data_IF_291594650065
#
_entry.id   IF_291594650065
#
_cell.length_a   1.000
_cell.length_b   1.000
_cell.length_c   1.000
_cell.angle_alpha   90.00
_cell.angle_beta   90.00
_cell.angle_gamma   90.00
#
_symmetry.space_group_name_H-M   'P 1'
#
loop_
_entity.id
_entity.type
_entity.pdbx_description
1 polymer ?
#
# COMPACT_ATOMS: atom_id res chain seq x y z
N UNK A 1 25.15 32.17 72.22
CA UNK A 1 24.79 33.52 71.90
C UNK A 1 25.39 33.67 70.69
N UNK A 2 25.69 33.70 69.49
CA UNK A 2 24.90 32.87 68.76
C UNK A 2 25.28 31.43 67.50
N UNK A 3 24.72 30.55 67.35
CA UNK A 3 25.01 29.73 66.61
C UNK A 3 24.56 30.43 64.70
N UNK A 4 25.27 30.06 63.93
CA UNK A 4 24.74 29.77 62.28
C UNK A 4 26.12 29.36 61.73
N UNK A 5 25.88 28.16 61.09
CA UNK A 5 26.05 26.55 60.52
C UNK A 5 27.42 27.09 59.15
N UNK A 6 28.19 26.24 59.51
CA UNK A 6 29.09 26.45 57.87
C UNK A 6 28.04 25.30 56.70
N UNK A 7 27.04 25.36 56.48
CA UNK A 7 26.66 24.27 55.60
C UNK A 7 26.69 24.53 54.02
N UNK A 8 27.70 25.36 53.18
CA UNK A 8 28.60 25.43 52.02
C UNK A 8 29.52 24.71 51.63
N UNK A 9 29.64 23.70 51.97
CA UNK A 9 31.09 22.26 51.80
C UNK A 9 30.11 20.84 51.55
N UNK A 10 29.24 20.93 51.30
CA UNK A 10 28.29 19.62 51.00
C UNK A 10 27.76 19.69 49.71
N UNK A 11 28.00 20.70 48.54
CA UNK A 11 27.31 20.63 47.57
C UNK A 11 28.32 19.62 46.38
N UNK A 12 29.97 19.70 46.94
CA UNK A 12 31.17 19.17 45.90
C UNK A 12 31.00 17.49 45.98
N UNK A 13 30.83 17.33 47.55
CA UNK A 13 31.10 15.99 48.16
C UNK A 13 30.14 15.10 47.88
N UNK A 14 29.21 15.01 47.61
CA UNK A 14 27.67 14.06 46.90
C UNK A 14 28.47 13.43 45.39
N UNK A 15 29.05 14.21 44.98
CA UNK A 15 29.28 14.11 43.30
C UNK A 15 30.65 13.19 43.01
N UNK A 16 31.46 13.50 43.88
CA UNK A 16 32.56 12.45 44.29
C UNK A 16 32.46 10.83 45.01
N UNK A 17 31.20 10.94 45.58
CA UNK A 17 30.74 9.64 46.41
C UNK A 17 29.95 9.18 45.22
N UNK A 18 29.37 9.99 44.14
CA UNK A 18 28.28 8.92 43.31
C UNK A 18 29.42 8.48 42.32
N UNK A 19 30.50 9.29 42.16
CA UNK A 19 31.95 8.98 40.84
C UNK A 19 32.39 7.32 41.36
N UNK A 20 32.40 7.13 42.62
CA UNK A 20 33.11 5.88 43.17
C UNK A 20 31.87 4.33 43.24
N UNK A 21 30.59 4.96 43.15
CA UNK A 21 29.49 3.65 43.44
C UNK A 21 29.90 3.06 41.79
N UNK A 22 30.24 3.91 40.84
CA UNK A 22 30.17 3.99 39.69
C UNK A 22 30.37 2.99 38.81
N UNK A 23 31.97 2.65 39.20
CA UNK A 23 33.05 1.82 38.81
C UNK A 23 33.43 0.65 39.21
N UNK A 24 32.59 -0.35 39.56
CA UNK A 24 32.62 -1.69 40.24
C UNK A 24 31.95 -2.51 39.73
N UNK A 25 30.65 -2.18 38.90
CA UNK A 25 29.40 -3.32 39.36
C UNK A 25 28.96 -3.14 37.23
N UNK A 26 29.74 -3.02 36.55
CA UNK A 26 28.92 -3.22 35.10
C UNK A 26 29.86 -4.88 34.61
N UNK A 27 30.52 -5.17 35.51
CA UNK A 27 30.58 -6.60 35.59
C UNK A 27 29.68 -7.28 36.26
N UNK A 28 28.52 -7.13 36.87
CA UNK A 28 27.90 -7.88 37.34
C UNK A 28 26.89 -7.33 38.03
N UNK A 29 26.12 -6.36 37.38
CA UNK A 29 24.59 -6.08 37.50
C UNK A 29 23.92 -6.76 36.47
N UNK A 30 23.22 -7.20 36.70
CA UNK A 30 21.96 -7.35 35.46
C UNK A 30 21.73 -6.79 34.50
N UNK A 31 21.35 -6.62 33.58
CA UNK A 31 20.40 -5.66 32.79
C UNK A 31 18.79 -5.50 33.71
N UNK A 32 18.22 -6.11 34.49
CA UNK A 32 16.66 -6.15 34.78
C UNK A 32 17.41 -5.07 35.64
N UNK A 33 18.09 -5.27 36.73
CA UNK A 33 18.57 -3.88 37.84
C UNK A 33 19.36 -3.12 37.38
N UNK A 34 19.41 -2.92 36.12
CA UNK A 34 20.08 -1.61 35.26
C UNK A 34 19.16 -0.87 35.11
N UNK A 35 17.70 -1.80 34.32
CA UNK A 35 17.46 -1.24 34.02
C UNK A 35 15.85 -0.22 35.65
N UNK A 36 15.62 -1.32 36.01
CA UNK A 36 15.32 -0.64 37.74
C UNK A 36 15.61 0.74 38.26
N UNK A 37 17.26 0.84 37.69
CA UNK A 37 17.90 1.92 38.39
C UNK A 37 17.41 3.20 37.86
N UNK A 38 17.73 2.98 36.11
CA UNK A 38 17.12 4.03 35.02
C UNK A 38 15.50 4.95 35.20
N UNK A 39 14.65 3.59 35.26
CA UNK A 39 13.15 3.44 35.79
C UNK A 39 12.82 4.52 37.09
N UNK A 40 13.86 4.26 37.83
CA UNK A 40 13.69 5.37 39.42
C UNK A 40 14.32 6.69 39.05
N UNK A 41 15.06 7.05 37.65
CA UNK A 41 16.04 8.40 37.85
C UNK A 41 15.43 8.51 36.49
N UNK A 42 14.26 8.32 35.33
CA UNK A 42 13.95 8.87 34.50
C UNK A 42 12.06 8.81 34.32
N UNK A 43 11.90 8.12 35.27
CA UNK A 43 10.24 7.84 35.52
C UNK A 43 9.45 7.25 34.50
N UNK A 44 10.31 6.41 33.55
CA UNK A 44 10.07 5.55 32.51
C UNK A 44 11.16 4.27 32.30
N UNK A 45 10.53 3.34 31.90
CA UNK A 45 11.64 2.69 31.71
C UNK A 45 12.13 2.16 30.10
N UNK A 46 13.60 2.13 30.68
CA UNK A 46 14.20 2.37 29.06
C UNK A 46 13.64 1.56 28.03
N UNK A 47 14.01 1.88 27.20
CA UNK A 47 13.45 0.94 25.69
C UNK A 47 14.84 0.15 25.25
N UNK A 48 14.79 -0.83 24.68
CA UNK A 48 15.63 -2.08 23.98
C UNK A 48 16.67 -1.12 23.55
N UNK A 49 16.32 -0.25 22.37
CA UNK A 49 17.79 0.50 22.30
C UNK A 49 18.29 1.10 22.71
N UNK A 50 18.00 2.04 23.29
CA UNK A 50 18.44 2.64 24.79
C UNK A 50 19.21 2.02 25.83
N UNK A 51 18.99 1.00 25.73
CA UNK A 51 19.27 -0.11 26.86
C UNK A 51 20.80 -0.74 26.10
N UNK A 52 20.67 -0.94 24.77
CA UNK A 52 22.04 -1.20 24.31
C UNK A 52 22.87 0.09 24.22
N UNK A 53 22.03 0.94 23.42
CA UNK A 53 23.32 2.57 23.23
C UNK A 53 23.89 2.51 24.81
N UNK A 54 23.39 2.52 26.12
CA UNK A 54 23.47 2.95 27.26
C UNK A 54 24.74 1.77 28.02
N UNK A 55 24.52 0.07 27.54
CA UNK A 55 25.38 -1.12 28.11
C UNK A 55 26.68 -0.70 27.50
N UNK A 56 26.68 -0.37 26.15
CA UNK A 56 27.40 -0.39 25.41
C UNK A 56 28.41 0.80 24.66
N UNK A 57 28.40 1.47 25.64
CA UNK A 57 29.35 2.88 25.71
C UNK A 57 29.53 3.27 26.87
N UNK A 58 31.04 3.48 26.73
CA UNK A 58 31.80 3.49 27.87
C UNK A 58 32.01 4.57 28.35
N UNK A 59 32.63 5.09 29.65
CA UNK A 59 32.08 6.63 30.29
C UNK A 59 32.91 7.44 29.89
N UNK A 60 34.01 7.41 28.70
CA UNK A 60 34.71 8.30 28.17
C UNK A 60 33.79 7.94 26.75
N UNK A 61 32.72 7.86 26.60
CA UNK A 61 31.95 7.98 25.12
C UNK A 61 32.08 7.29 24.00
N UNK A 62 33.30 6.51 24.73
CA UNK A 62 33.73 5.39 22.92
C UNK A 62 32.97 4.33 23.27
N UNK A 63 32.65 3.37 21.61
CA UNK A 63 31.72 2.08 22.14
C UNK A 63 32.61 1.21 22.67
N UNK A 64 32.29 0.11 23.18
CA UNK A 64 32.48 -0.78 23.63
C UNK A 64 33.40 -1.59 22.55
N UNK A 65 33.43 -1.58 21.01
CA UNK A 65 33.87 -2.42 20.08
C UNK A 65 33.61 -1.83 18.74
N UNK A 66 34.18 -1.68 17.62
CA UNK A 66 33.99 -1.50 16.26
C UNK A 66 32.83 -1.92 16.06
N UNK A 67 32.24 -3.07 15.90
CA UNK A 67 31.35 -3.84 15.56
C UNK A 67 30.00 -2.72 15.97
N UNK A 68 29.74 -2.67 17.72
CA UNK A 68 28.83 -1.96 17.92
C UNK A 68 28.85 -0.34 17.35
N UNK A 69 30.07 0.28 17.25
CA UNK A 69 29.99 1.10 16.68
C UNK A 69 28.97 1.19 15.14
N UNK A 70 29.24 0.83 14.79
CA UNK A 70 28.46 0.35 13.40
C UNK A 70 27.11 0.12 13.60
N UNK A 71 26.59 -0.73 14.60
CA UNK A 71 24.91 -0.94 14.99
C UNK A 71 24.21 0.22 15.71
N UNK A 72 25.44 1.10 16.29
CA UNK A 72 24.84 2.36 16.94
C UNK A 72 24.02 3.44 15.51
N UNK A 73 25.28 3.36 14.86
CA UNK A 73 25.17 4.09 14.21
C UNK A 73 24.36 4.32 13.04
N UNK A 74 24.11 2.61 12.48
CA UNK A 74 23.04 2.39 11.78
C UNK A 74 21.44 2.84 12.49
N UNK A 75 21.56 2.52 13.31
CA UNK A 75 20.13 3.10 14.47
C UNK A 75 19.96 4.68 14.48
N UNK A 76 21.19 5.62 14.46
CA UNK A 76 21.00 6.71 14.24
C UNK A 76 20.38 7.08 12.73
N UNK A 77 20.97 6.95 11.81
CA UNK A 77 20.50 7.07 10.54
C UNK A 77 19.13 6.93 10.26
N UNK A 78 18.26 5.13 10.50
CA UNK A 78 17.44 5.11 10.76
C UNK A 78 16.14 5.57 11.29
N UNK A 79 16.48 6.59 12.73
CA UNK A 79 15.81 7.67 13.52
C UNK A 79 15.43 8.70 12.74
N UNK A 80 16.99 9.48 12.31
CA UNK A 80 16.62 10.35 10.86
C UNK A 80 15.57 10.24 10.24
N UNK A 81 15.69 9.00 9.25
CA UNK A 81 14.45 8.87 8.63
C UNK A 81 13.16 9.04 8.98
N UNK A 82 12.80 8.72 10.46
CA UNK A 82 12.17 8.89 10.80
C UNK A 82 10.42 8.16 10.63
N UNK A 83 10.80 7.20 10.13
CA UNK A 83 9.95 6.11 9.45
C UNK A 83 9.24 4.75 10.63
N UNK A 84 10.12 4.86 11.34
CA UNK A 84 10.10 3.56 12.34
C UNK A 84 10.18 3.87 13.80
N UNK A 85 9.72 3.00 14.26
CA UNK A 85 9.73 3.18 16.29
C UNK A 85 11.05 2.36 16.98
N UNK A 86 11.46 2.64 17.47
CA UNK A 86 12.83 1.93 18.29
C UNK A 86 13.03 0.74 18.53
N UNK A 87 11.66 -0.25 18.50
CA UNK A 87 11.83 -1.60 18.62
C UNK A 87 12.17 -2.12 17.00
N UNK A 88 11.25 -1.60 16.01
CA UNK A 88 11.51 -1.70 14.36
C UNK A 88 13.04 -1.83 13.84
N UNK A 89 13.65 -0.40 14.43
CA UNK A 89 15.14 -0.17 14.76
C UNK A 89 16.03 -0.84 14.70
N UNK A 90 15.96 -1.59 16.55
CA UNK A 90 16.19 -2.25 16.59
C UNK A 90 16.91 -3.60 16.36
N UNK A 91 15.50 -4.16 15.58
CA UNK A 91 15.56 -5.12 15.13
C UNK A 91 15.83 -5.05 13.40
N UNK A 92 15.96 -4.08 12.88
CA UNK A 92 16.51 -4.32 12.05
C UNK A 92 17.93 -4.14 11.69
N UNK A 93 18.56 -3.39 12.70
CA UNK A 93 20.26 -3.22 13.47
C UNK A 93 20.81 -4.91 13.65
N UNK A 94 19.72 -5.38 14.71
CA UNK A 94 20.56 -6.40 15.06
C UNK A 94 19.90 -7.80 14.35
N UNK A 95 19.06 -7.65 13.77
CA UNK A 95 18.74 -8.92 12.68
C UNK A 95 17.63 -9.69 13.62
N UNK A 96 16.95 -11.00 13.41
CA UNK A 96 16.16 -11.62 13.91
C UNK A 96 16.61 -12.22 15.45
N UNK A 97 15.98 -11.96 16.21
CA UNK A 97 15.88 -12.18 17.55
C UNK A 97 16.31 -14.04 18.05
N UNK A 98 17.47 -14.27 19.31
CA UNK A 98 17.97 -15.61 18.96
C UNK A 98 16.06 -16.64 19.80
N UNK A 99 16.38 -17.81 18.97
CA UNK A 99 15.54 -18.15 19.97
C UNK A 99 15.80 -18.72 21.79
N UNK A 100 14.44 -18.92 22.26
CA UNK A 100 14.68 -18.52 23.62
C UNK A 100 15.09 -17.67 24.42
N UNK A 101 15.67 -16.60 24.08
CA UNK A 101 16.03 -15.09 24.68
C UNK A 101 15.95 -14.06 23.76
N UNK A 102 15.08 -12.44 24.60
CA UNK A 102 15.38 -11.58 23.93
C UNK A 102 16.62 -10.56 24.36
N UNK A 103 17.29 -10.29 23.53
CA UNK A 103 18.94 -9.50 23.52
C UNK A 103 17.96 -8.19 24.52
N UNK A 104 18.98 -7.91 25.04
CA UNK A 104 18.91 -6.37 25.97
C UNK A 104 17.23 -6.67 26.87
N UNK A 105 16.55 -7.38 27.04
CA UNK A 105 15.44 -7.72 27.74
C UNK A 105 15.46 -8.26 29.31
N UNK A 106 16.80 -8.93 29.54
CA UNK A 106 17.33 -9.69 30.98
C UNK A 106 17.27 -10.82 30.38
N UNK A 107 17.07 -11.67 31.78
CA UNK A 107 16.76 -13.20 31.85
C UNK A 107 15.19 -13.03 32.37
N UNK A 108 14.56 -14.12 31.42
CA UNK A 108 13.45 -14.85 31.99
C UNK A 108 12.37 -14.79 29.81
N UNK A 109 12.93 -13.45 29.45
CA UNK A 109 11.72 -12.78 28.19
C UNK A 109 12.33 -14.46 26.86
N UNK A 110 11.35 -14.67 26.54
CA UNK A 110 11.68 -15.28 25.24
C UNK A 110 10.68 -14.43 24.58
N UNK A 111 11.15 -14.84 22.79
CA UNK A 111 10.79 -13.70 21.88
C UNK A 111 8.94 -13.97 21.38
N UNK A 112 8.29 -14.90 22.22
CA UNK A 112 7.54 -15.38 21.67
C UNK A 112 6.66 -14.38 22.88
N UNK A 113 7.32 -14.63 24.15
CA UNK A 113 6.54 -14.01 25.54
C UNK A 113 6.38 -12.27 25.18
N UNK A 114 7.50 -11.91 24.70
CA UNK A 114 8.21 -10.58 24.56
C UNK A 114 7.33 -9.60 23.63
N UNK A 115 7.43 -10.35 22.54
CA UNK A 115 7.44 -9.90 21.08
C UNK A 115 5.86 -10.24 20.56
N UNK A 116 5.17 -11.16 21.53
CA UNK A 116 4.10 -11.57 21.42
C UNK A 116 3.74 -12.81 19.58
N UNK A 117 2.51 -12.94 19.18
CA UNK A 117 2.56 -14.01 18.18
C UNK A 117 3.20 -13.85 17.21
N UNK A 118 3.86 -12.38 16.77
CA UNK A 118 4.08 -11.86 15.73
C UNK A 118 5.22 -11.56 15.82
N UNK A 119 6.43 -12.57 15.98
CA UNK A 119 7.87 -12.13 16.59
C UNK A 119 8.65 -12.68 15.15
N UNK A 120 7.79 -12.73 14.45
CA UNK A 120 8.73 -13.12 12.67
C UNK A 120 8.92 -11.76 12.10
N UNK A 121 9.73 -11.22 12.48
CA UNK A 121 10.15 -9.80 11.94
C UNK A 121 10.66 -10.02 10.08
N UNK A 122 11.22 -11.28 10.02
CA UNK A 122 11.77 -11.76 8.83
C UNK A 122 10.45 -12.25 8.19
N UNK A 123 9.36 -12.45 8.57
CA UNK A 123 7.96 -13.12 7.62
C UNK A 123 7.64 -11.98 7.60
N UNK A 124 7.19 -10.98 8.13
CA UNK A 124 6.44 -9.91 8.06
C UNK A 124 7.14 -8.90 7.02
N UNK A 125 8.46 -8.71 6.98
CA UNK A 125 9.03 -7.87 5.91
C UNK A 125 8.81 -8.57 4.71
N UNK A 126 9.04 -9.98 4.88
CA UNK A 126 8.98 -10.48 3.29
C UNK A 126 7.49 -10.80 2.66
N UNK A 127 6.75 -11.07 3.97
CA UNK A 127 5.06 -10.39 3.17
C UNK A 127 4.86 -9.65 2.62
N UNK A 128 5.30 -8.20 3.54
CA UNK A 128 5.13 -7.21 2.93
C UNK A 128 5.49 -6.63 1.34
N UNK A 129 6.53 -7.08 1.30
CA UNK A 129 7.58 -6.68 0.09
C UNK A 129 6.58 -7.75 -1.05
N UNK A 130 6.62 -9.17 -0.89
CA UNK A 130 5.71 -9.69 -1.63
C UNK A 130 4.60 -9.12 -1.84
N UNK A 131 3.34 -8.59 -0.72
CA UNK A 131 2.45 -8.14 -1.13
C UNK A 131 2.26 -7.33 -1.47
N UNK A 132 3.23 -6.35 -1.56
CA UNK A 132 3.55 -4.99 -2.24
C UNK A 132 3.95 -5.31 -4.10
N UNK A 133 5.24 -6.32 -4.07
CA UNK A 133 5.03 -6.62 -5.82
C UNK A 133 3.39 -7.41 -6.29
N UNK A 134 2.76 -7.86 -5.67
CA UNK A 134 1.26 -8.63 -6.19
C UNK A 134 0.63 -7.34 -6.14
N UNK A 135 0.66 -6.40 -5.82
CA UNK A 135 -0.38 -5.21 -5.63
C UNK A 135 0.28 -4.26 -6.88
N UNK A 136 1.13 -4.29 -6.85
CA UNK A 136 1.98 -3.36 -7.98
C UNK A 136 1.43 -4.61 -9.99
N UNK A 137 2.09 -5.71 -9.69
CA UNK A 137 1.49 -6.59 -10.72
C UNK A 137 -0.16 -6.77 -11.09
N UNK A 138 -0.97 -6.31 -9.89
CA UNK A 138 -2.28 -6.98 -10.13
C UNK A 138 -2.66 -5.49 -10.66
N UNK A 139 -2.01 -4.03 -9.84
CA UNK A 139 -2.75 -3.12 -10.52
C UNK A 139 -2.25 -2.78 -11.83
N UNK A 140 -1.00 -3.33 -12.26
CA UNK A 140 -0.76 -3.04 -14.22
C UNK A 140 -1.79 -4.05 -14.69
N UNK A 141 -2.30 -5.51 -14.60
CA UNK A 141 -3.32 -5.85 -15.00
C UNK A 141 -4.54 -5.60 -15.08
N UNK A 142 -4.79 -4.39 -14.01
CA UNK A 142 -6.58 -3.75 -14.42
C UNK A 142 -6.42 -2.87 -15.10
N UNK A 143 -5.07 -2.34 -15.28
CA UNK A 143 -4.77 -1.03 -16.54
C UNK A 143 -4.59 -1.83 -17.56
N UNK A 144 -4.35 -3.07 -18.01
CA UNK A 144 -4.53 -3.22 -19.22
C UNK A 144 -5.38 -4.16 -19.33
N UNK A 145 -6.46 -4.87 -18.71
CA UNK A 145 -7.89 -5.39 -18.93
C UNK A 145 -8.74 -3.92 -19.29
N UNK A 146 -8.71 -2.87 -18.65
CA UNK A 146 -9.24 -1.43 -18.84
C UNK A 146 -9.18 -0.78 -20.03
N UNK A 147 -7.82 -0.96 -20.80
CA UNK A 147 -7.50 -0.52 -21.97
C UNK A 147 -8.47 -1.55 -22.90
N UNK A 148 -7.98 -2.40 -22.66
CA UNK A 148 -8.71 -3.53 -23.92
C UNK A 148 -10.44 -3.64 -23.76
N UNK A 149 -10.76 -3.66 -22.45
CA UNK A 149 -12.58 -3.34 -22.43
C UNK A 149 -12.77 -1.92 -23.09
N UNK A 150 -11.88 -0.47 -23.20
CA UNK A 150 -12.24 0.37 -24.07
C UNK A 150 -11.74 0.18 -25.29
N UNK A 151 -11.28 -0.52 -25.83
CA UNK A 151 -10.96 -0.91 -27.39
C UNK A 151 -12.30 -1.51 -27.80
N UNK A 152 -12.66 -2.93 -27.07
CA UNK A 152 -13.53 -3.70 -27.47
C UNK A 152 -14.63 -2.99 -26.97
N UNK A 153 -15.20 -2.12 -26.83
CA UNK A 153 -16.15 -1.07 -26.50
C UNK A 153 -16.76 -0.06 -27.51
N UNK A 154 -14.84 0.35 -27.87
CA UNK A 154 -15.15 1.29 -29.49
C UNK A 154 -15.42 0.10 -30.52
N UNK A 155 -15.04 -1.14 -30.32
CA UNK A 155 -15.38 -1.67 -31.67
C UNK A 155 -16.66 -2.39 -31.69
N UNK A 156 -17.39 -2.43 -30.81
CA UNK A 156 -18.70 -2.65 -30.50
C UNK A 156 -19.42 -1.63 -31.09
N UNK A 157 -19.40 -0.21 -30.53
CA UNK A 157 -20.00 1.11 -31.22
C UNK A 157 -19.60 0.85 -32.96
N UNK A 158 -18.60 0.74 -33.32
CA UNK A 158 -18.27 0.60 -34.61
C UNK A 158 -19.25 -0.08 -35.69
N UNK A 159 -19.43 -1.67 -34.96
CA UNK A 159 -19.60 -2.66 -35.51
C UNK A 159 -21.99 -2.26 -35.63
N UNK A 160 -21.85 -1.60 -34.36
CA UNK A 160 -23.64 -1.15 -33.98
C UNK A 160 -24.00 0.17 -35.23
N UNK A 161 -22.84 0.78 -35.73
CA UNK A 161 -23.07 2.17 -37.03
C UNK A 161 -23.10 1.34 -37.89
N UNK A 162 -22.40 0.34 -38.49
CA UNK A 162 -22.57 0.00 -39.44
C UNK A 162 -24.06 -1.06 -39.26
N UNK A 163 -24.55 -1.83 -38.33
CA UNK A 163 -25.55 -2.22 -38.70
C UNK A 163 -26.74 -1.64 -38.53
N UNK A 164 -26.40 -0.43 -38.36
CA UNK A 164 -27.68 0.62 -37.99
C UNK A 164 -27.70 1.48 -40.03
N UNK A 165 -26.76 1.23 -39.96
CA UNK A 165 -26.99 2.01 -41.74
C UNK A 165 -27.06 0.72 -42.66
N UNK A 166 -26.89 -0.54 -42.75
CA UNK A 166 -27.38 -1.83 -43.46
C UNK A 166 -28.75 -1.67 -43.27
N UNK A 167 -29.10 -1.37 -41.97
CA UNK A 167 -30.57 -1.87 -41.64
C UNK A 167 -31.29 -0.49 -42.43
N UNK A 168 -30.66 0.79 -42.52
CA UNK A 168 -31.60 1.68 -43.40
C UNK A 168 -31.58 1.47 -45.07
N UNK A 169 -30.80 1.16 -45.04
CA UNK A 169 -30.12 0.31 -46.35
C UNK A 169 -31.72 -0.60 -46.97
N UNK A 170 -31.81 -1.55 -45.71
CA UNK A 170 -32.65 -2.58 -46.53
C UNK A 170 -34.01 -1.70 -46.30
N UNK A 171 -34.04 -0.69 -45.24
CA UNK A 171 -35.66 0.16 -45.40
C UNK A 171 -35.85 1.02 -46.45
N UNK A 172 -34.84 1.33 -47.04
CA UNK A 172 -34.90 2.43 -48.06
C UNK A 172 -35.01 1.41 -49.86
N UNK A 173 -34.53 0.21 -49.59
CA UNK A 173 -35.12 -0.43 -50.90
C UNK A 173 -36.48 -1.32 -50.49
N UNK A 174 -36.78 -1.71 -49.92
CA UNK A 174 -37.63 -1.77 -49.45
C UNK A 174 -39.48 -1.18 -49.63
N UNK A 175 -38.68 0.43 -49.54
CA UNK A 175 -39.50 1.12 -49.87
C UNK A 175 -39.62 1.81 -51.31
N UNK A 176 -38.39 1.54 -52.24
CA UNK A 176 -38.28 1.68 -53.14
C UNK A 176 -38.81 0.38 -53.83
N UNK A 177 -38.86 -0.46 -53.46
CA UNK A 177 -39.64 -1.58 -54.36
C UNK A 177 -41.25 -1.57 -54.04
N UNK A 178 -41.75 -1.05 -53.38
CA UNK A 178 -43.31 -0.90 -52.81
C UNK A 178 -43.48 0.29 -54.17
N UNK A 179 -42.69 1.25 -54.30
CA UNK A 179 -43.05 2.43 -55.04
C UNK A 179 -43.12 1.65 -56.54
N UNK A 180 -42.47 1.25 -57.05
CA UNK A 180 -41.98 0.45 -58.02
C UNK A 180 -43.09 -0.08 -58.50
N UNK A 181 -43.50 -1.31 -57.59
CA UNK A 181 -44.40 -2.21 -57.77
C UNK A 181 -46.20 -1.54 -57.36
N UNK A 182 -46.53 -0.56 -57.05
CA UNK A 182 -47.82 0.11 -56.66
C UNK A 182 -47.40 1.05 -58.30
N UNK A 183 -46.61 1.53 -58.73
CA UNK A 183 -46.37 2.81 -60.04
C UNK A 183 -46.75 1.63 -61.09
N UNK A 184 -45.81 0.92 -61.54
CA UNK A 184 -46.38 -0.15 -62.55
C UNK A 184 -47.80 -0.84 -62.23
N UNK A 185 -48.50 -1.06 -61.17
CA UNK A 185 -49.91 -1.54 -61.03
C UNK A 185 -50.80 0.02 -61.74
N UNK A 186 -50.08 0.97 -61.15
CA UNK A 186 -51.22 2.37 -61.62
C UNK A 186 -51.33 2.05 -62.97
N UNK A 187 -50.17 2.53 -63.93
CA UNK A 187 -49.76 2.46 -65.24
C UNK A 187 -50.75 0.92 -66.28
N UNK A 188 -50.47 0.23 -65.30
CA UNK A 188 -51.43 -1.18 -65.92
C UNK A 188 -52.80 -0.62 -66.17
N UNK A 189 -53.32 -0.29 -65.21
CA UNK A 189 -54.74 0.15 -64.87
C UNK A 189 -54.72 1.37 -65.80
N UNK A 190 -54.66 2.10 -65.65
CA UNK A 190 -54.61 3.09 -66.93
C UNK A 190 -54.40 2.84 -68.53
N UNK A 191 -53.67 2.19 -69.09
CA UNK A 191 -53.04 2.01 -70.17
C UNK A 191 -54.58 0.60 -70.42
N UNK A 192 -54.86 -0.21 -69.48
CA UNK A 192 -56.24 -1.19 -69.88
C UNK A 192 -57.37 -0.20 -69.80
N UNK A 193 -57.63 1.02 -69.19
CA UNK A 193 -58.47 1.74 -69.40
C UNK A 193 -58.72 2.41 -70.57
N UNK A 194 -57.55 2.89 -71.09
CA UNK A 194 -57.23 3.55 -72.01
C UNK A 194 -57.96 2.59 -73.33
N UNK A 195 -57.18 1.73 -73.46
CA UNK A 195 -57.38 0.13 -74.24
C UNK A 195 -59.09 -0.60 -74.59
N UNK A 196 -59.98 -0.18 -73.23
CA UNK A 196 -61.14 -0.86 -73.44
C UNK A 196 -62.09 0.40 -73.78
N UNK A 197 -61.67 1.71 -73.42
CA UNK A 197 -62.22 2.75 -74.42
C UNK A 197 -61.99 2.74 -75.63
N UNK A 198 -60.72 2.32 -76.36
CA UNK A 198 -60.73 2.31 -78.07
C UNK A 198 -61.20 1.40 -78.45
N UNK A 199 -61.23 -0.14 -77.97
CA UNK A 199 -61.94 -1.19 -77.78
C UNK A 199 -63.28 -0.56 -78.38
N UNK A 200 -64.30 0.50 -77.55
CA UNK A 200 -65.60 0.61 -77.52
C UNK A 200 -65.65 1.68 -78.36
N UNK A 201 -64.68 2.33 -78.66
CA UNK A 201 -65.01 3.33 -79.51
C UNK A 201 -64.90 2.42 -81.39
N UNK A 202 -64.08 1.56 -82.01
CA UNK A 202 -63.91 1.18 -82.94
C UNK A 202 -64.69 -0.13 -82.83
N UNK A 203 -65.60 -0.67 -81.67
CA UNK A 203 -66.48 -1.66 -81.89
C UNK A 203 -67.90 -1.10 -81.96
N UNK A 204 -67.89 0.27 -82.39
CA UNK A 204 -68.94 0.47 -82.88
C UNK A 204 -70.61 0.35 -81.24
N UNK A 205 -70.49 -0.12 -80.29
CA UNK A 205 -71.38 -0.07 -79.42
C UNK A 205 -71.90 1.27 -78.87
N UNK A 206 -73.06 1.54 -79.69
CA UNK A 206 -73.99 2.15 -79.11
C UNK A 206 -74.78 2.01 -78.13
N UNK A 207 -74.76 2.84 -76.94
CA UNK A 207 -75.07 2.91 -75.45
C UNK A 207 -76.56 2.94 -75.80
N UNK A 208 -77.34 2.00 -75.58
CA UNK A 208 -78.53 1.86 -74.96
C UNK A 208 -78.70 1.66 -73.26
#
# INVERSE_FOLDING_TARGET
>A
MDCLHPWNLIGERLSFVLIKRRYWILFRMSIARWKAIKTKETGKEPDRLETFEDTHTRKNGTYVNGYTATLIEKAYTLRQEGSFDNEQIFQKVHGPEHPGRVRCAGLGPTPSTYLGPSCSSASINSTTTSNSNEVDALRSEVIELRNELAEAKSEVVELRSGMDQLQMEVDTLKTCSCNIFVGRRGQWRVQFVHYLHQAKVLHGVDKR
#
